data_IF_953423809610
#
_entry.id   IF_953423809610
#
_cell.length_a   1.000
_cell.length_b   1.000
_cell.length_c   1.000
_cell.angle_alpha   90.00
_cell.angle_beta   90.00
_cell.angle_gamma   90.00
#
_symmetry.space_group_name_H-M   'P 1'
#
loop_
_entity.id
_entity.type
_entity.pdbx_description
1 polymer ?
#
# COMPACT_ATOMS: atom_id res chain seq x y z
N UNK A 1 16.50 -19.86 7.28
CA UNK A 1 15.74 -19.36 6.88
C UNK A 1 16.21 -18.37 5.45
N UNK A 2 16.13 -18.34 4.39
CA UNK A 2 17.03 -17.48 3.59
C UNK A 2 16.19 -16.33 3.31
N UNK A 3 16.63 -15.06 3.52
CA UNK A 3 16.23 -13.98 3.27
C UNK A 3 16.08 -14.08 1.82
N UNK A 4 14.89 -13.96 0.97
CA UNK A 4 14.48 -14.47 -0.54
C UNK A 4 15.12 -12.60 -0.68
N UNK A 5 15.59 -12.39 -1.86
CA UNK A 5 15.75 -11.21 -2.33
C UNK A 5 14.75 -10.79 -3.24
N UNK A 6 13.67 -10.93 -2.72
CA UNK A 6 12.30 -10.57 -3.17
C UNK A 6 12.64 -8.95 -3.71
N UNK A 7 13.27 -8.17 -3.48
CA UNK A 7 13.41 -6.62 -4.21
C UNK A 7 13.99 -7.23 -5.72
N UNK A 8 15.19 -7.70 -5.83
CA UNK A 8 15.11 -8.31 -7.17
C UNK A 8 14.24 -8.78 -7.99
N UNK A 9 13.51 -8.61 -7.78
CA UNK A 9 11.78 -8.79 -8.63
C UNK A 9 11.47 -8.38 -9.18
N UNK A 10 10.98 -6.48 -8.26
CA UNK A 10 10.64 -5.56 -8.75
C UNK A 10 11.60 -4.87 -9.77
N UNK A 11 13.10 -4.81 -9.39
CA UNK A 11 14.39 -4.49 -10.18
C UNK A 11 14.12 -5.01 -11.15
N UNK A 12 14.80 -6.86 -11.49
CA UNK A 12 14.63 -7.15 -12.99
C UNK A 12 13.36 -7.31 -13.58
N UNK A 13 12.50 -7.38 -13.03
CA UNK A 13 10.83 -6.74 -13.89
C UNK A 13 11.02 -5.92 -14.63
N UNK A 14 11.29 -4.42 -13.86
CA UNK A 14 10.85 -2.89 -14.67
C UNK A 14 12.26 -3.22 -15.46
N UNK A 15 13.26 -3.67 -15.23
CA UNK A 15 14.40 -3.81 -16.41
C UNK A 15 14.11 -5.03 -17.69
N UNK A 16 13.39 -5.91 -17.49
CA UNK A 16 13.29 -6.31 -18.27
C UNK A 16 11.15 -5.82 -19.40
N UNK A 17 10.85 -5.21 -18.38
CA UNK A 17 9.74 -4.67 -19.65
C UNK A 17 9.71 -2.88 -20.00
N UNK A 18 10.74 -1.96 -19.57
CA UNK A 18 11.67 -1.28 -20.12
C UNK A 18 12.24 -2.08 -21.24
N UNK A 19 13.37 -2.74 -21.55
CA UNK A 19 14.08 -3.14 -22.52
C UNK A 19 13.31 -4.11 -23.68
N UNK A 20 12.32 -4.26 -23.35
CA UNK A 20 11.26 -4.71 -24.12
C UNK A 20 10.51 -4.17 -24.90
N UNK A 21 10.13 -3.08 -24.06
CA UNK A 21 9.27 -1.49 -25.26
C UNK A 21 10.48 -0.92 -25.45
N UNK A 22 11.53 -0.68 -25.13
CA UNK A 22 12.77 0.16 -25.77
C UNK A 22 12.80 -0.99 -27.15
N UNK A 23 13.00 -1.81 -27.19
CA UNK A 23 13.37 -2.63 -28.40
C UNK A 23 12.12 -3.16 -29.65
N UNK A 24 10.86 -2.85 -28.58
CA UNK A 24 9.49 -2.60 -29.34
C UNK A 24 9.70 -1.36 -29.93
N UNK A 25 10.15 -0.14 -29.69
CA UNK A 25 10.37 1.11 -30.35
C UNK A 25 11.27 1.52 -31.35
N UNK A 26 12.21 0.11 -31.28
CA UNK A 26 13.02 0.49 -32.54
C UNK A 26 12.38 0.13 -33.64
N UNK A 27 11.87 -1.53 -33.51
CA UNK A 27 11.18 -1.92 -34.95
C UNK A 27 9.66 -1.22 -35.11
N UNK A 28 9.34 -0.66 -34.41
CA UNK A 28 7.73 0.48 -34.17
C UNK A 28 8.43 1.58 -35.49
N UNK A 29 9.61 2.41 -35.02
CA UNK A 29 10.52 3.47 -35.14
C UNK A 29 10.90 3.44 -36.88
N UNK A 30 11.81 1.93 -36.93
CA UNK A 30 12.80 2.19 -37.65
C UNK A 30 12.65 0.74 -39.14
N UNK A 31 11.33 0.10 -38.47
CA UNK A 31 10.64 -1.29 -39.68
C UNK A 31 8.92 -0.70 -39.97
N UNK A 32 8.64 -0.40 -39.46
CA UNK A 32 7.07 0.23 -39.20
C UNK A 32 5.86 -1.05 -38.84
N UNK A 33 6.85 -1.89 -37.68
CA UNK A 33 6.40 -2.67 -37.00
C UNK A 33 4.88 -2.59 -36.15
N UNK A 34 4.09 -3.78 -36.01
CA UNK A 34 2.61 -3.58 -35.92
C UNK A 34 3.13 -3.25 -34.29
N UNK A 35 1.84 -2.78 -33.69
CA UNK A 35 1.63 -2.50 -31.93
C UNK A 35 1.30 -3.83 -31.55
N UNK A 36 2.00 -5.01 -31.57
CA UNK A 36 1.36 -6.21 -31.15
C UNK A 36 2.68 -6.86 -30.59
N UNK A 37 1.97 -7.11 -29.08
CA UNK A 37 1.07 -7.04 -28.54
C UNK A 37 0.50 -5.93 -28.03
N UNK A 38 -0.94 -5.88 -28.09
CA UNK A 38 -1.60 -4.56 -27.92
C UNK A 38 -1.68 -3.87 -26.53
N UNK A 39 -0.94 -4.78 -25.06
CA UNK A 39 -0.75 -4.24 -24.11
C UNK A 39 0.34 -3.25 -23.51
N UNK A 40 1.26 -3.03 -24.68
CA UNK A 40 2.42 -2.12 -24.63
C UNK A 40 1.46 -0.55 -24.69
N UNK A 41 0.64 -0.37 -25.70
CA UNK A 41 -0.20 0.76 -25.68
C UNK A 41 -1.34 0.95 -24.65
N UNK A 42 -1.61 0.04 -23.73
CA UNK A 42 -2.64 -0.10 -22.41
C UNK A 42 -1.87 -0.11 -20.96
N UNK A 43 -0.53 -0.09 -20.78
CA UNK A 43 -0.09 0.09 -19.76
C UNK A 43 -0.72 1.46 -19.29
N UNK A 44 -0.59 2.82 -19.45
CA UNK A 44 -1.25 3.68 -19.07
C UNK A 44 -3.25 4.02 -19.23
N UNK A 45 -3.43 4.67 -18.49
CA UNK A 45 -5.12 4.18 -18.98
C UNK A 45 -5.28 5.68 -20.35
N UNK A 46 -4.44 5.97 -20.02
CA UNK A 46 -4.79 7.49 -21.64
C UNK A 46 -5.29 6.73 -22.80
N UNK A 47 -4.62 5.53 -22.58
CA UNK A 47 -5.86 5.13 -24.12
C UNK A 47 -7.25 5.10 -23.92
N UNK A 48 -7.80 5.06 -22.80
CA UNK A 48 -9.06 5.79 -22.67
C UNK A 48 -10.17 6.88 -23.19
N UNK A 49 -8.95 8.01 -23.74
CA UNK A 49 -9.04 9.56 -24.16
C UNK A 49 -9.17 8.86 -25.57
N UNK A 50 -10.27 9.56 -26.34
CA UNK A 50 -9.75 9.09 -27.76
C UNK A 50 -9.10 10.23 -28.71
N UNK A 51 -9.12 11.29 -28.02
CA UNK A 51 -7.83 12.58 -28.49
C UNK A 51 -6.05 11.45 -28.60
N UNK A 52 -5.43 10.63 -27.77
CA UNK A 52 -5.19 10.19 -28.05
C UNK A 52 -4.31 9.51 -28.89
N UNK A 53 -3.35 8.87 -29.94
CA UNK A 53 -2.89 8.35 -31.06
C UNK A 53 -1.85 7.18 -30.30
N UNK A 54 -1.78 6.29 -31.03
CA UNK A 54 -1.49 5.09 -30.75
C UNK A 54 0.35 5.12 -30.50
N UNK A 55 0.98 6.34 -31.56
CA UNK A 55 2.17 6.51 -31.15
C UNK A 55 2.47 7.28 -29.95
N UNK A 56 1.48 8.03 -29.26
CA UNK A 56 1.49 8.94 -28.23
C UNK A 56 0.92 8.33 -26.90
N UNK A 57 0.79 6.78 -27.13
CA UNK A 57 0.14 5.78 -26.55
C UNK A 57 1.71 5.13 -26.10
N UNK A 58 2.16 5.07 -27.14
CA UNK A 58 3.18 4.06 -26.88
C UNK A 58 4.17 4.76 -25.92
N UNK A 59 4.43 6.25 -25.89
CA UNK A 59 5.62 6.44 -25.87
C UNK A 59 5.42 7.55 -24.34
N UNK A 60 4.01 7.88 -24.20
CA UNK A 60 3.68 7.92 -22.66
C UNK A 60 4.26 6.45 -21.96
N UNK A 61 3.76 5.48 -22.41
CA UNK A 61 4.45 4.19 -21.63
C UNK A 61 5.73 3.79 -21.60
N UNK A 62 6.17 3.97 -22.85
CA UNK A 62 7.56 4.07 -22.74
C UNK A 62 8.46 5.03 -21.90
N UNK A 63 7.99 6.29 -21.17
CA UNK A 63 8.11 7.15 -20.46
C UNK A 63 7.92 6.50 -19.17
N UNK A 64 6.46 5.86 -19.21
CA UNK A 64 6.26 5.54 -17.30
C UNK A 64 7.33 4.37 -17.41
N UNK A 65 7.37 3.64 -17.88
CA UNK A 65 8.31 2.33 -17.63
C UNK A 65 9.73 2.22 -17.69
N UNK A 66 9.93 3.19 -18.19
CA UNK A 66 11.98 3.76 -18.06
C UNK A 66 12.00 4.51 -16.86
N UNK A 67 11.01 5.50 -16.78
CA UNK A 67 11.12 6.78 -15.43
C UNK A 67 10.90 5.51 -14.17
N UNK A 68 9.92 4.15 -14.17
CA UNK A 68 9.68 3.44 -12.99
C UNK A 68 10.70 2.70 -12.99
N UNK A 69 11.49 2.11 -13.98
CA UNK A 69 13.13 1.08 -13.83
C UNK A 69 13.72 2.02 -13.29
N UNK A 70 14.00 3.35 -13.73
CA UNK A 70 15.18 4.39 -13.48
C UNK A 70 15.34 4.38 -11.79
N UNK A 71 13.91 4.49 -11.19
CA UNK A 71 13.85 4.43 -9.59
C UNK A 71 14.35 3.41 -8.83
N UNK A 72 14.37 1.92 -9.64
CA UNK A 72 14.55 1.08 -8.76
C UNK A 72 15.48 0.80 -9.18
N UNK A 73 16.25 1.17 -10.07
CA UNK A 73 17.92 1.16 -10.12
C UNK A 73 18.57 1.66 -8.76
N UNK A 74 18.21 2.42 -8.74
CA UNK A 74 18.72 3.45 -7.27
C UNK A 74 18.52 2.46 -6.42
N UNK A 75 17.55 2.14 -6.27
CA UNK A 75 17.15 1.29 -4.81
C UNK A 75 16.86 2.18 -3.29
N UNK A 76 16.70 3.91 -3.36
CA UNK A 76 16.54 4.12 -2.30
C UNK A 76 15.56 4.23 -1.69
N UNK A 77 14.79 4.43 -0.39
CA UNK A 77 13.86 4.46 0.04
C UNK A 77 12.73 5.18 -0.41
N UNK A 78 13.38 6.66 -0.83
CA UNK A 78 12.68 7.92 -1.76
C UNK A 78 12.12 7.24 -2.69
N UNK A 79 13.30 6.50 -3.74
CA UNK A 79 12.91 6.28 -4.95
C UNK A 79 11.68 5.13 -5.15
N UNK A 80 11.68 4.33 -3.79
CA UNK A 80 10.53 3.46 -3.95
C UNK A 80 9.32 4.18 -3.60
N UNK A 81 9.37 5.13 -2.60
CA UNK A 81 8.13 6.09 -2.35
C UNK A 81 7.88 6.91 -4.19
N UNK A 82 8.58 7.07 -4.77
CA UNK A 82 8.21 8.78 -5.76
C UNK A 82 7.97 6.70 -6.90
N UNK A 83 8.15 5.24 -7.00
CA UNK A 83 7.88 4.37 -7.83
C UNK A 83 6.41 3.79 -8.23
N UNK A 84 5.72 3.71 -6.70
CA UNK A 84 4.56 3.97 -6.27
C UNK A 84 3.65 4.50 -7.42
N UNK A 85 3.77 5.65 -7.88
CA UNK A 85 3.23 6.86 -8.68
C UNK A 85 3.30 5.90 -10.05
N UNK A 86 4.45 5.65 -11.15
CA UNK A 86 4.52 5.20 -12.00
C UNK A 86 3.66 3.97 -11.74
N UNK A 87 3.95 2.89 -11.03
CA UNK A 87 3.21 2.05 -10.87
C UNK A 87 2.32 1.99 -10.53
N UNK A 88 1.27 2.85 -10.17
CA UNK A 88 -0.28 2.81 -9.76
C UNK A 88 -0.82 3.23 -11.22
N UNK A 89 0.14 3.90 -12.01
CA UNK A 89 -0.53 4.43 -13.41
C UNK A 89 -0.15 3.41 -14.30
N UNK A 90 0.69 2.25 -13.77
CA UNK A 90 0.62 1.13 -15.00
C UNK A 90 -0.22 0.06 -14.60
N UNK A 91 -0.95 -0.09 -13.18
CA UNK A 91 -2.30 -0.88 -12.94
C UNK A 91 -3.22 -0.15 -12.84
N UNK A 92 -3.11 0.87 -13.15
CA UNK A 92 -4.34 1.79 -13.56
C UNK A 92 -4.88 1.70 -14.94
N UNK A 93 -4.28 1.80 -15.63
CA UNK A 93 -3.86 1.25 -16.99
C UNK A 93 -4.22 -0.25 -17.85
N UNK A 94 -3.84 -1.07 -16.71
CA UNK A 94 -3.93 -2.50 -17.16
C UNK A 94 -5.53 -2.90 -16.53
N UNK A 95 -5.44 -2.15 -15.74
CA UNK A 95 -7.19 -2.97 -14.82
C UNK A 95 -7.78 -2.22 -15.34
N UNK A 96 -7.93 -1.08 -15.77
CA UNK A 96 -8.77 -0.79 -16.82
C UNK A 96 -9.24 -1.62 -17.50
N UNK A 97 -8.23 -2.13 -18.81
CA UNK A 97 -8.53 -3.28 -19.59
C UNK A 97 -9.32 -4.47 -18.88
N UNK A 98 -8.51 -4.85 -18.16
CA UNK A 98 -9.62 -6.30 -17.35
C UNK A 98 -10.76 -6.10 -16.78
N UNK A 99 -10.75 -4.33 -16.43
CA UNK A 99 -12.72 -4.55 -15.67
C UNK A 99 -13.62 -4.40 -16.93
N UNK A 100 -13.07 -3.54 -18.06
CA UNK A 100 -13.77 -3.14 -19.16
C UNK A 100 -13.96 -4.28 -20.58
N UNK A 101 -13.96 -5.32 -20.21
CA UNK A 101 -13.59 -6.28 -21.19
C UNK A 101 -13.74 -7.38 -20.86
N UNK A 102 -14.61 -8.16 -21.27
CA UNK A 102 -15.09 -9.88 -20.68
C UNK A 102 -13.63 -11.15 -20.61
N UNK A 103 -13.97 -11.54 -19.42
CA UNK A 103 -12.70 -12.77 -19.44
C UNK A 103 -12.73 -13.68 -20.43
N UNK A 104 -11.35 -13.26 -21.03
CA UNK A 104 -10.72 -14.02 -22.07
C UNK A 104 -9.17 -14.46 -22.41
N UNK A 105 -9.16 -15.72 -23.17
CA UNK A 105 -7.20 -15.95 -23.06
C UNK A 105 -6.51 -14.63 -24.13
N UNK A 106 -7.32 -13.88 -24.68
CA UNK A 106 -7.32 -12.99 -25.56
C UNK A 106 -6.01 -11.48 -24.65
N UNK A 107 -6.77 -11.61 -23.21
CA UNK A 107 -6.22 -10.65 -22.41
C UNK A 107 -4.89 -11.37 -21.20
N UNK A 108 -4.72 -12.68 -21.47
CA UNK A 108 -3.82 -13.42 -20.84
C UNK A 108 -1.92 -12.90 -20.23
N UNK A 109 -1.75 -11.76 -21.35
CA UNK A 109 -0.80 -10.74 -21.50
C UNK A 109 -1.14 -9.74 -20.09
N UNK A 110 -2.73 -9.01 -20.18
CA UNK A 110 -2.71 -8.26 -19.31
C UNK A 110 -2.83 -8.71 -17.75
N UNK A 111 -3.78 -9.93 -18.10
CA UNK A 111 -3.59 -10.60 -16.54
C UNK A 111 -2.59 -11.06 -15.88
N UNK A 112 -1.13 -11.36 -16.88
CA UNK A 112 0.24 -11.43 -16.13
C UNK A 112 1.05 -10.38 -16.00
N UNK A 113 0.67 -9.15 -16.84
CA UNK A 113 1.33 -7.76 -16.22
C UNK A 113 0.84 -7.26 -14.89
N UNK A 114 -0.49 -7.32 -14.64
CA UNK A 114 -1.41 -7.06 -13.65
C UNK A 114 -0.72 -7.97 -12.78
N UNK A 115 -0.97 -9.23 -12.75
CA UNK A 115 -0.04 -9.99 -11.17
C UNK A 115 1.43 -9.55 -10.60
N UNK A 116 1.77 -9.11 -11.79
CA UNK A 116 2.93 -9.04 -11.60
C UNK A 116 3.66 -7.48 -11.15
N UNK A 117 3.05 -6.43 -11.40
CA UNK A 117 2.78 -5.18 -10.93
C UNK A 117 2.02 -5.46 -9.43
N UNK A 118 0.91 -6.22 -9.22
CA UNK A 118 0.33 -6.45 -7.83
C UNK A 118 1.18 -6.58 -6.62
N UNK A 119 2.21 -7.90 -7.43
CA UNK A 119 3.17 -8.42 -6.61
C UNK A 119 4.58 -7.51 -5.83
N UNK A 120 4.96 -6.82 -6.81
CA UNK A 120 5.63 -5.81 -7.20
C UNK A 120 5.43 -4.44 -6.06
N UNK A 121 3.80 -4.02 -6.27
CA UNK A 121 3.35 -3.20 -5.30
C UNK A 121 3.47 -3.72 -4.08
N UNK A 122 2.92 -4.58 -3.35
CA UNK A 122 3.27 -5.54 -2.34
C UNK A 122 4.37 -5.56 -1.75
N UNK A 123 5.58 -6.03 -2.53
CA UNK A 123 7.05 -6.49 -2.34
C UNK A 123 7.70 -4.98 -1.74
N UNK A 124 7.41 -3.53 -2.74
CA UNK A 124 7.72 -2.25 -2.59
C UNK A 124 7.16 -1.77 -0.90
N UNK A 125 6.03 -1.82 -0.95
CA UNK A 125 5.07 -1.87 0.10
C UNK A 125 5.88 -1.87 1.38
N UNK A 126 5.46 -3.49 1.46
CA UNK A 126 6.46 -3.59 2.71
C UNK A 126 8.09 -3.19 2.70
N UNK A 127 8.83 -2.90 2.04
CA UNK A 127 10.40 -2.00 2.09
C UNK A 127 10.24 -1.18 2.58
N UNK A 128 9.16 0.09 2.47
CA UNK A 128 8.76 1.51 2.83
C UNK A 128 8.39 1.17 4.03
N UNK A 129 7.27 0.45 4.45
CA UNK A 129 6.59 0.65 5.52
C UNK A 129 7.52 0.94 7.08
N UNK A 130 8.92 -0.34 7.30
CA UNK A 130 9.28 -0.79 8.48
C UNK A 130 10.07 0.73 9.46
N UNK A 131 10.17 1.98 8.32
CA UNK A 131 10.49 3.48 9.14
C UNK A 131 9.94 4.33 9.16
N UNK A 132 8.49 4.24 9.40
CA UNK A 132 7.85 4.89 9.80
C UNK A 132 7.81 4.51 10.92
N UNK A 133 7.59 3.71 12.05
CA UNK A 133 7.57 3.29 13.53
C UNK A 133 9.14 3.70 14.43
N UNK A 134 10.05 3.50 12.98
CA UNK A 134 11.42 3.45 13.82
C UNK A 134 11.95 4.91 14.25
N UNK A 135 10.97 5.77 13.35
CA UNK A 135 11.32 7.26 13.44
C UNK A 135 11.06 8.47 14.79
N UNK A 136 9.72 7.59 15.55
CA UNK A 136 9.14 7.97 16.62
C UNK A 136 10.57 7.57 17.71
N UNK A 137 11.67 8.04 17.95
CA UNK A 137 12.70 7.96 18.80
C UNK A 137 11.88 8.42 20.33
N UNK A 138 11.30 7.33 20.93
CA UNK A 138 10.66 8.17 22.33
C UNK A 138 11.61 8.78 22.61
N UNK A 139 11.11 10.28 23.54
CA UNK A 139 12.10 11.09 23.81
C UNK A 139 12.81 10.30 24.73
N UNK A 140 14.53 10.90 24.67
CA UNK A 140 14.99 10.51 26.53
C UNK A 140 14.20 10.94 27.22
N UNK A 141 13.58 10.25 28.40
CA UNK A 141 13.31 10.97 29.59
C UNK A 141 14.77 11.20 30.21
N UNK A 142 15.11 12.00 30.32
CA UNK A 142 16.27 12.49 30.88
C UNK A 142 16.00 14.06 31.38
N UNK A 143 15.48 13.76 33.03
CA UNK A 143 15.80 14.96 33.67
C UNK A 143 15.18 16.50 33.76
N UNK A 144 14.12 16.21 33.76
CA UNK A 144 13.36 17.43 34.46
C UNK A 144 14.00 17.84 36.25
N UNK A 145 15.14 18.41 36.19
CA UNK A 145 15.30 18.67 37.50
C UNK A 145 14.23 19.72 38.10
N UNK A 146 13.70 19.48 38.61
CA UNK A 146 12.83 20.52 39.72
C UNK A 146 14.34 21.65 40.19
N UNK A 147 13.16 22.48 39.45
CA UNK A 147 13.55 24.05 39.85
C UNK A 147 12.27 24.97 40.48
N UNK A 148 11.61 24.84 41.27
CA UNK A 148 10.43 24.99 42.24
C UNK A 148 10.34 26.18 41.46
N UNK A 149 8.71 26.50 40.66
CA UNK A 149 8.13 27.75 41.20
C UNK A 149 6.35 27.31 40.56
N UNK A 150 6.14 27.91 41.65
CA UNK A 150 4.41 27.61 42.07
C UNK A 150 3.84 28.43 40.51
N UNK A 151 3.58 27.96 39.49
CA UNK A 151 1.64 28.50 38.44
C UNK A 151 0.78 27.39 38.96
N UNK A 152 0.02 27.95 39.86
CA UNK A 152 -1.35 27.23 39.60
C UNK A 152 -2.31 27.68 38.87
N UNK A 153 -3.19 26.79 38.21
CA UNK A 153 -4.05 26.87 37.34
C UNK A 153 -4.31 26.10 35.77
N UNK A 154 -4.33 24.90 35.59
CA UNK A 154 -4.82 24.27 34.19
C UNK A 154 -5.51 23.44 34.54
N UNK A 155 -6.88 23.37 33.94
CA UNK A 155 -7.76 22.45 34.39
C UNK A 155 -7.91 20.98 34.16
N UNK A 156 -7.93 19.91 35.30
CA UNK A 156 -8.18 18.68 34.66
C UNK A 156 -9.33 18.22 34.03
N UNK A 157 -9.13 17.68 32.91
CA UNK A 157 -10.18 16.92 32.20
C UNK A 157 -10.07 15.52 32.40
N UNK A 158 -10.53 15.30 33.87
CA UNK A 158 -10.74 14.00 34.25
C UNK A 158 -11.47 12.98 32.89
N UNK A 159 -10.86 11.99 31.73
CA UNK A 159 -11.57 11.62 31.47
C UNK A 159 -11.97 9.93 32.23
N UNK A 160 -13.28 10.26 32.59
CA UNK A 160 -14.05 9.05 32.72
C UNK A 160 -13.96 8.12 32.50
N UNK A 161 -13.55 6.70 32.55
CA UNK A 161 -13.52 5.32 31.96
C UNK A 161 -14.44 4.72 32.60
N UNK A 162 -15.57 4.17 31.87
CA UNK A 162 -16.96 3.46 32.37
C UNK A 162 -16.17 1.98 32.51
N UNK A 163 -16.10 2.00 33.92
CA UNK A 163 -16.24 0.38 33.91
C UNK A 163 -17.49 -0.10 34.04
N UNK A 164 -17.61 -0.92 33.43
CA UNK A 164 -18.31 -1.93 33.58
C UNK A 164 -19.37 -2.06 34.73
N UNK A 165 -20.45 -3.00 34.94
CA UNK A 165 -21.59 -3.38 35.65
C UNK A 165 -22.03 -2.65 36.49
N UNK A 166 -23.11 -2.33 36.13
CA UNK A 166 -24.55 -2.32 37.59
C UNK A 166 -25.39 -2.97 36.54
N UNK A 167 -26.13 -3.78 37.10
CA UNK A 167 -27.40 -4.80 37.30
C UNK A 167 -28.58 -2.96 37.74
N UNK A 168 -29.34 -3.20 36.59
CA UNK A 168 -30.84 -2.30 36.80
C UNK A 168 -31.36 -3.02 38.19
N UNK A 169 -31.14 -2.72 39.29
CA UNK A 169 -32.23 -3.17 40.38
C UNK A 169 -33.49 -2.28 40.49
N UNK A 170 -34.22 -2.65 39.75
CA UNK A 170 -36.13 -2.33 39.84
C UNK A 170 -36.43 -2.26 41.31
N UNK A 171 -36.80 -1.65 42.12
CA UNK A 171 -37.39 -1.84 43.33
C UNK A 171 -38.49 -2.64 43.60
N UNK A 172 -38.17 -3.90 44.45
CA UNK A 172 -39.29 -4.46 44.76
C UNK A 172 -39.57 -4.90 46.58
N UNK A 173 -40.20 -3.62 46.81
CA UNK A 173 -40.28 -3.96 48.61
C UNK A 173 -39.61 -4.98 49.66
N UNK A 174 -39.06 -4.78 50.77
CA UNK A 174 -38.56 -4.87 52.14
C UNK A 174 -39.84 -6.21 52.49
N UNK A 175 -38.90 -7.07 52.80
CA UNK A 175 -38.97 -8.06 53.75
C UNK A 175 -37.82 -8.67 54.65
N UNK A 176 -37.51 -7.71 56.08
CA UNK A 176 -37.00 -9.38 56.72
C UNK A 176 -37.02 -10.13 57.30
N UNK A 177 -36.69 -11.19 58.14
CA UNK A 177 -35.05 -11.44 57.98
C UNK A 177 -35.12 -13.06 58.05
N UNK A 178 -33.59 -13.41 58.22
CA UNK A 178 -32.67 -14.34 58.84
C UNK A 178 -30.95 -14.62 58.60
N UNK A 179 -30.82 -14.26 59.94
CA UNK A 179 -29.67 -14.84 60.51
C UNK A 179 -29.21 -16.20 60.69
N UNK A 180 -27.99 -17.01 61.07
CA UNK A 180 -27.27 -17.08 60.12
C UNK A 180 -27.21 -18.99 59.97
N UNK A 181 -26.07 -18.95 58.95
CA UNK A 181 -25.29 -20.40 59.19
C UNK A 181 -25.44 -21.49 60.49
N UNK A 182 -25.44 -22.80 60.24
CA UNK A 182 -24.69 -23.58 61.46
C UNK A 182 -24.62 -25.06 60.53
N UNK A 183 -23.77 -25.81 60.67
CA UNK A 183 -23.53 -27.62 60.16
C UNK A 183 -24.18 -27.92 59.90
N UNK A 184 -24.26 -29.13 59.62
CA UNK A 184 -23.12 -30.63 59.30
C UNK A 184 -23.34 -31.23 58.44
N UNK A 185 -22.61 -32.27 57.94
CA UNK A 185 -22.44 -34.06 58.15
C UNK A 185 -23.61 -34.85 57.70
N UNK A 186 -23.84 -35.18 56.58
CA UNK A 186 -23.16 -36.16 56.06
C UNK A 186 -23.37 -36.39 54.61
#
# INVERSE_FOLDING_TARGET
MNKSNSWMFSFIFFVFLSSFVAAKAVFILFFQASFDPPFILQLTPLYLLPAVNNLQLFLFSLIVVVFDAYLHIKDTRRNLLYSLIPTLIMLSGVSSVIITNEFSVEYTVHYLVFLFLLAILVVDHRRTLPAITEKVKPMPSKAFKHSGTRVSHLPSFAFVQPSSSKLISLGFISNKPLKPSKREQE
#
